data_IF_981942839078
#
_entry.id   IF_981942839078
#
_cell.length_a   1.000
_cell.length_b   1.000
_cell.length_c   1.000
_cell.angle_alpha   90.00
_cell.angle_beta   90.00
_cell.angle_gamma   90.00
#
_symmetry.space_group_name_H-M   'P 1'
#
loop_
_entity.id
_entity.type
_entity.pdbx_description
1 polymer ?
#
# COMPACT_ATOMS: atom_id res chain seq x y z
N UNK A 1 -15.17 3.00 -15.38
CA UNK A 1 -15.44 3.10 -13.68
C UNK A 1 -16.70 2.21 -13.39
N UNK A 2 -17.29 1.44 -14.67
CA UNK A 2 -18.44 0.39 -13.86
C UNK A 2 -17.65 -0.66 -12.55
N UNK A 3 -16.33 -1.14 -13.51
CA UNK A 3 -15.09 -1.84 -12.57
C UNK A 3 -15.15 -1.50 -11.00
N UNK A 4 -14.87 -0.37 -11.03
CA UNK A 4 -14.89 0.31 -9.60
C UNK A 4 -16.35 0.41 -8.85
N UNK A 5 -17.22 0.17 -9.53
CA UNK A 5 -18.63 0.80 -9.13
C UNK A 5 -19.40 -0.56 -8.00
N UNK A 6 -18.72 -1.64 -8.75
CA UNK A 6 -19.46 -2.85 -8.85
C UNK A 6 -19.10 -4.01 -7.90
N UNK A 7 -18.03 -3.90 -7.36
CA UNK A 7 -16.75 -4.90 -6.98
C UNK A 7 -16.72 -4.11 -5.45
N UNK A 8 -16.29 -4.59 -4.40
CA UNK A 8 -15.65 -3.80 -3.06
C UNK A 8 -14.35 -3.79 -3.31
N UNK A 9 -13.84 -5.04 -3.62
CA UNK A 9 -12.85 -5.64 -3.43
C UNK A 9 -11.92 -5.97 -5.08
N UNK A 10 -10.74 -5.32 -5.38
CA UNK A 10 -10.02 -5.72 -6.61
C UNK A 10 -8.69 -5.94 -6.62
N UNK A 11 -8.42 -7.00 -7.59
CA UNK A 11 -6.92 -7.11 -7.75
C UNK A 11 -6.08 -6.50 -9.16
N UNK A 12 -5.04 -6.07 -9.37
CA UNK A 12 -4.29 -5.16 -9.95
C UNK A 12 -3.46 -5.77 -10.69
N UNK A 13 -4.00 -6.71 -11.88
CA UNK A 13 -2.98 -7.64 -12.88
C UNK A 13 -1.83 -6.89 -13.97
N UNK A 14 -0.48 -6.45 -13.71
CA UNK A 14 -0.19 -5.24 -14.80
C UNK A 14 0.44 -6.69 -16.41
N UNK A 15 0.62 -5.81 -17.42
CA UNK A 15 1.27 -6.35 -18.04
C UNK A 15 2.24 -7.52 -18.01
N UNK A 16 2.73 -8.10 -17.20
CA UNK A 16 3.57 -8.95 -16.76
C UNK A 16 3.06 -10.18 -16.35
N UNK A 17 1.90 -10.06 -16.17
CA UNK A 17 1.09 -11.55 -15.63
C UNK A 17 1.72 -11.17 -13.82
N UNK A 18 1.72 -9.96 -13.40
CA UNK A 18 2.06 -9.84 -11.60
C UNK A 18 1.15 -9.08 -11.15
N UNK A 19 0.43 -9.33 -10.02
CA UNK A 19 0.03 -8.33 -9.03
C UNK A 19 0.43 -7.31 -8.36
N UNK A 20 -0.28 -5.96 -8.26
CA UNK A 20 0.31 -5.06 -7.73
C UNK A 20 -0.17 -5.50 -6.02
N UNK A 21 1.08 -5.34 -5.34
CA UNK A 21 1.07 -5.98 -3.72
C UNK A 21 1.34 -5.01 -2.80
N UNK A 22 1.17 -5.10 -1.52
CA UNK A 22 1.19 -3.87 -1.17
C UNK A 22 1.95 -5.00 0.45
N UNK A 23 3.25 -4.35 0.71
CA UNK A 23 3.89 -4.78 1.58
C UNK A 23 3.52 -4.00 2.90
N UNK A 24 3.42 -4.65 4.19
CA UNK A 24 3.40 -4.34 5.44
C UNK A 24 3.67 -3.04 5.85
N UNK A 25 5.15 -2.46 5.22
CA UNK A 25 5.65 -1.17 6.06
C UNK A 25 5.22 -0.26 5.24
N UNK A 26 4.58 0.32 4.56
CA UNK A 26 3.86 1.20 3.64
C UNK A 26 4.65 2.07 2.50
N UNK A 27 5.97 1.66 2.71
CA UNK A 27 6.86 2.31 1.62
C UNK A 27 7.28 1.55 0.81
N UNK A 28 6.89 0.30 0.45
CA UNK A 28 6.94 -0.82 -0.60
C UNK A 28 5.86 -1.20 -1.57
N UNK A 29 5.40 -0.29 -2.64
CA UNK A 29 4.13 -0.99 -3.57
C UNK A 29 5.39 -1.62 -4.70
N UNK A 30 4.99 -3.11 -4.78
CA UNK A 30 5.48 -3.96 -5.05
C UNK A 30 4.87 -4.81 -6.33
N UNK A 31 5.30 -5.23 -7.33
CA UNK A 31 4.88 -6.46 -7.83
C UNK A 31 5.16 -7.99 -7.82
N UNK A 32 4.35 -8.86 -7.85
CA UNK A 32 4.53 -10.26 -8.03
C UNK A 32 3.53 -11.07 -8.49
N UNK A 33 4.07 -12.09 -8.83
CA UNK A 33 3.26 -13.47 -9.30
C UNK A 33 2.55 -14.17 -8.31
N UNK A 34 3.82 -14.40 -7.56
CA UNK A 34 2.98 -15.18 -6.22
C UNK A 34 1.58 -14.98 -5.32
N UNK A 35 1.51 -13.70 -5.24
CA UNK A 35 0.99 -13.26 -4.39
C UNK A 35 -0.65 -13.42 -5.08
N UNK A 36 -0.81 -14.00 -6.27
CA UNK A 36 -2.59 -14.00 -6.72
C UNK A 36 -3.79 -14.66 -5.87
N UNK A 37 -2.82 -15.30 -5.15
CA UNK A 37 -4.41 -15.69 -3.77
C UNK A 37 -4.31 -14.82 -2.69
N UNK A 38 -2.92 -14.14 -2.29
CA UNK A 38 -2.68 -14.05 -1.04
C UNK A 38 -3.59 -12.55 -0.88
N UNK A 39 -4.30 -12.41 0.16
CA UNK A 39 -4.77 -11.03 0.61
C UNK A 39 -4.27 -9.22 0.56
N UNK A 40 -2.55 -10.16 0.38
CA UNK A 40 -1.97 -8.56 0.13
C UNK A 40 -1.70 -8.07 -1.35
N UNK A 41 -2.66 -8.81 -2.15
CA UNK A 41 -2.98 -8.15 -3.47
C UNK A 41 -3.97 -7.75 -3.52
N UNK A 42 -5.01 -7.98 -2.66
CA UNK A 42 -6.62 -7.50 -2.51
C UNK A 42 -6.14 -5.65 -2.08
N UNK A 43 -7.21 -5.12 -3.22
CA UNK A 43 -7.49 -3.68 -2.79
C UNK A 43 -8.48 -3.59 -2.52
N UNK A 44 -9.32 -3.03 -1.94
CA UNK A 44 -10.67 -2.46 -1.41
C UNK A 44 -10.72 -0.77 -1.80
N UNK A 45 -11.93 -0.78 -2.61
CA UNK A 45 -11.93 0.18 -3.78
C UNK A 45 -13.33 1.36 -2.84
N UNK A 46 -12.75 2.12 -2.12
CA UNK A 46 -13.39 3.46 -1.65
C UNK A 46 -13.92 4.64 -2.32
N UNK A 47 -15.05 4.87 -3.12
CA UNK A 47 -15.35 5.95 -3.93
C UNK A 47 -15.27 6.78 -3.32
N UNK A 48 -14.60 8.35 -3.47
CA UNK A 48 -14.80 9.50 -3.19
C UNK A 48 -16.01 10.04 -3.27
N UNK A 49 -16.64 10.84 -1.75
CA UNK A 49 -17.92 11.28 -1.80
C UNK A 49 -18.46 12.86 -2.80
N UNK A 50 -17.18 13.36 -2.49
CA UNK A 50 -16.83 15.17 -3.16
C UNK A 50 -16.72 14.43 -4.84
N UNK A 51 -16.14 13.76 -5.61
CA UNK A 51 -15.57 13.09 -6.81
C UNK A 51 -15.87 11.42 -7.40
N UNK A 52 -17.30 11.73 -7.96
CA UNK A 52 -17.45 10.47 -8.21
C UNK A 52 -16.22 9.65 -9.65
N UNK A 53 -15.77 10.53 -10.11
CA UNK A 53 -14.16 9.97 -10.99
C UNK A 53 -13.23 9.68 -10.17
N UNK A 54 -13.15 10.28 -8.87
CA UNK A 54 -11.96 9.61 -8.09
C UNK A 54 -12.21 8.18 -7.14
N UNK A 55 -10.99 7.52 -7.18
CA UNK A 55 -11.32 6.31 -6.37
C UNK A 55 -10.28 6.23 -5.33
N UNK A 56 -10.01 5.78 -3.79
CA UNK A 56 -8.99 5.22 -3.47
C UNK A 56 -9.00 3.83 -3.73
N UNK A 57 -8.01 3.48 -3.32
CA UNK A 57 -7.64 2.07 -3.35
C UNK A 57 -6.81 2.01 -1.74
N UNK A 58 -7.24 0.58 -1.08
CA UNK A 58 -6.98 0.44 0.42
C UNK A 58 -6.62 -1.18 0.14
N UNK A 59 -5.35 -0.42 0.76
CA UNK A 59 -4.98 -2.32 0.92
C UNK A 59 -5.46 -2.71 2.47
N UNK A 60 -5.45 -4.13 2.43
CA UNK A 60 -5.93 -5.16 4.17
C UNK A 60 -4.97 -4.17 5.18
N UNK A 61 -4.16 -3.70 5.00
CA UNK A 61 -3.29 -2.70 6.55
C UNK A 61 -3.96 -1.64 6.47
N UNK A 62 -5.19 -1.62 5.53
CA UNK A 62 -5.71 0.09 5.66
C UNK A 62 -4.76 0.99 5.56
N UNK A 63 -4.15 1.16 4.29
CA UNK A 63 -3.25 1.93 3.31
C UNK A 63 -3.72 2.31 2.67
N UNK A 64 -3.88 3.11 2.23
CA UNK A 64 -4.03 3.95 0.95
C UNK A 64 -2.97 3.70 -0.20
N UNK A 65 -3.37 2.88 -1.32
CA UNK A 65 -2.19 3.62 -2.89
C UNK A 65 -2.08 4.90 -2.64
N UNK A 66 -1.06 5.66 -2.35
CA UNK A 66 -0.26 6.56 -2.55
C UNK A 66 0.40 6.87 -3.79
N UNK A 67 0.12 7.62 -5.10
CA UNK A 67 1.29 7.90 -5.73
C UNK A 67 2.67 8.82 -5.01
N UNK A 68 3.95 8.34 -5.55
CA UNK A 68 4.69 8.88 -5.10
C UNK A 68 4.79 10.49 -5.61
N UNK A 69 4.68 11.40 -5.03
CA UNK A 69 4.22 12.28 -5.45
C UNK A 69 6.28 12.82 -4.41
N UNK A 70 6.83 13.75 -5.72
CA UNK A 70 8.32 14.10 -5.57
C UNK A 70 8.59 15.47 -5.05
N UNK A 71 7.50 15.64 -4.42
CA UNK A 71 7.22 17.10 -3.58
C UNK A 71 6.52 17.20 -2.18
N UNK A 72 7.44 18.10 -1.52
CA UNK A 72 7.44 18.08 0.28
C UNK A 72 6.13 19.02 0.50
N UNK A 73 4.89 18.70 0.34
CA UNK A 73 3.79 19.62 0.78
C UNK A 73 2.58 18.66 1.81
N UNK A 74 2.73 18.97 2.66
CA UNK A 74 2.37 18.12 3.90
C UNK A 74 0.75 18.60 3.47
N UNK A 75 0.46 19.26 2.81
CA UNK A 75 -1.29 20.17 2.25
C UNK A 75 -1.87 18.95 0.74
N UNK A 76 -0.99 18.00 0.62
CA UNK A 76 -1.89 17.49 -1.15
C UNK A 76 -2.00 15.48 0.03
N UNK A 77 -2.09 15.37 0.51
CA UNK A 77 -1.83 13.98 1.02
C UNK A 77 -3.61 13.39 0.49
N UNK A 78 -4.65 13.63 0.85
CA UNK A 78 -6.02 13.44 0.29
C UNK A 78 -5.86 13.46 -1.15
N UNK A 79 -4.80 14.15 -2.30
CA UNK A 79 -5.24 14.35 -3.39
C UNK A 79 -3.97 13.11 -4.05
N UNK A 80 -2.94 12.63 -3.30
CA UNK A 80 -1.85 11.70 -3.54
C UNK A 80 -2.43 10.00 -3.50
N UNK A 81 -3.85 10.17 -2.43
CA UNK A 81 -4.33 9.16 -2.57
C UNK A 81 -5.59 8.21 -3.39
N UNK A 82 -5.88 9.95 -4.23
CA UNK A 82 -6.92 9.51 -5.58
C UNK A 82 -6.03 9.51 -6.72
N UNK A 83 -6.95 8.25 -7.43
CA UNK A 83 -6.79 8.04 -8.11
C UNK A 83 -7.41 7.85 -9.59
N UNK A 84 -7.87 8.45 -10.51
CA UNK A 84 -8.82 8.32 -11.73
C UNK A 84 -8.72 7.25 -12.73
N UNK A 85 -9.61 6.54 -12.67
CA UNK A 85 -9.79 5.20 -13.66
C UNK A 85 -9.46 5.60 -14.93
N UNK A 86 -8.91 5.33 -15.77
CA UNK A 86 -9.25 6.09 -17.35
C UNK A 86 -9.34 3.93 -17.95
N UNK A 87 -10.19 4.20 -18.49
CA UNK A 87 -10.67 2.81 -19.43
C UNK A 87 -9.46 3.07 -20.46
N UNK A 88 -9.03 1.67 -20.94
CA UNK A 88 -8.37 1.47 -22.24
C UNK A 88 -8.60 0.47 -22.75
N UNK A 89 -9.58 -0.35 -23.56
CA UNK A 89 -10.11 -1.59 -23.80
C UNK A 89 -10.70 -2.11 -22.64
N UNK A 90 -10.28 -3.37 -22.74
CA UNK A 90 -10.45 -4.34 -21.56
C UNK A 90 -9.31 -3.63 -20.13
N UNK A 91 -8.35 -2.99 -20.01
CA UNK A 91 -7.61 -2.48 -19.23
C UNK A 91 -8.29 -1.01 -18.82
N UNK A 92 -6.94 -1.00 -17.61
CA UNK A 92 -7.60 0.68 -16.79
C UNK A 92 -6.13 0.83 -16.57
N UNK A 93 -6.14 2.82 -16.84
CA UNK A 93 -5.05 3.05 -16.78
C UNK A 93 -5.68 3.98 -15.74
N UNK A 94 -4.71 3.69 -14.10
CA UNK A 94 -4.67 4.67 -13.08
C UNK A 94 -4.13 5.78 -12.85
N UNK A 95 -4.80 7.30 -13.03
CA UNK A 95 -3.88 8.55 -13.09
C UNK A 95 -3.80 8.99 -12.13
N UNK A 96 -3.04 9.76 -11.32
CA UNK A 96 -3.11 10.54 -10.17
C UNK A 96 -3.95 11.71 -10.40
N UNK A 97 -3.69 12.36 -9.64
CA UNK A 97 -4.37 13.82 -9.52
C UNK A 97 -3.07 14.70 -10.30
N UNK A 98 -1.80 14.53 -10.26
CA UNK A 98 -0.52 15.05 -11.03
C UNK A 98 -0.68 14.68 -12.70
N UNK A 99 -1.67 13.98 -13.09
CA UNK A 99 -1.52 13.39 -14.72
C UNK A 99 -0.48 12.30 -14.82
N UNK A 100 -0.20 11.95 -13.66
CA UNK A 100 1.12 10.62 -13.72
C UNK A 100 0.18 9.50 -13.94
N UNK A 101 1.04 8.38 -14.41
CA UNK A 101 0.13 7.10 -14.26
C UNK A 101 0.64 6.06 -13.22
N UNK A 102 -0.06 5.19 -13.07
CA UNK A 102 0.65 3.69 -12.15
C UNK A 102 1.11 3.16 -12.62
N UNK A 103 2.40 3.04 -12.84
CA UNK A 103 3.35 1.84 -13.75
C UNK A 103 3.84 0.91 -12.97
N UNK A 104 4.04 -0.10 -13.48
CA UNK A 104 4.35 -1.80 -13.47
C UNK A 104 5.78 -1.87 -14.22
N UNK A 105 6.86 -1.32 -13.03
CA UNK A 105 7.99 -1.67 -13.86
C UNK A 105 8.79 -3.29 -14.12
N UNK A 106 9.15 -3.59 -15.49
CA UNK A 106 9.67 -4.51 -15.56
C UNK A 106 11.40 -4.68 -16.00
N UNK A 107 11.67 -4.02 -15.40
CA UNK A 107 13.66 -3.85 -15.95
C UNK A 107 14.16 -4.82 -15.12
N UNK A 108 15.33 -4.69 -15.31
CA UNK A 108 16.70 -5.34 -14.52
C UNK A 108 16.75 -4.32 -13.52
N UNK A 109 16.84 -5.30 -12.32
CA UNK A 109 17.03 -4.45 -11.16
C UNK A 109 18.37 -3.83 -10.99
N UNK A 110 17.98 -2.49 -10.26
CA UNK A 110 17.56 -2.00 -8.88
C UNK A 110 15.46 -2.11 -8.99
N UNK A 111 15.27 -1.88 -10.04
CA UNK A 111 13.32 -1.26 -10.59
C UNK A 111 12.49 -2.39 -11.02
N UNK A 112 13.38 -3.90 -10.91
CA UNK A 112 12.73 -5.05 -11.23
C UNK A 112 11.54 -5.70 -10.11
N UNK A 113 10.14 -5.41 -10.51
CA UNK A 113 8.88 -5.30 -9.63
C UNK A 113 8.43 -4.21 -8.87
N UNK A 114 9.35 -3.21 -8.97
CA UNK A 114 8.74 -1.79 -8.39
C UNK A 114 7.66 -1.12 -8.70
N UNK A 115 6.77 -0.42 -8.49
CA UNK A 115 5.27 0.33 -9.02
C UNK A 115 5.73 1.72 -8.86
N UNK A 116 5.63 2.69 -9.83
CA UNK A 116 6.03 4.23 -9.50
C UNK A 116 4.66 5.12 -9.92
N UNK A 117 5.08 6.16 -10.47
CA UNK A 117 4.31 7.15 -11.33
C UNK A 117 4.51 7.74 -11.77
N UNK A 118 4.44 7.66 -13.06
CA UNK A 118 5.53 8.23 -13.94
C UNK A 118 4.42 9.13 -15.49
N UNK A 119 5.11 9.79 -16.02
CA UNK A 119 4.15 10.78 -17.06
C UNK A 119 4.73 10.02 -18.65
N UNK A 120 3.35 9.26 -19.51
CA UNK A 120 3.52 8.40 -20.20
C UNK A 120 3.72 8.96 -21.74
N UNK A 121 4.67 9.38 -22.06
CA UNK A 121 4.49 9.82 -24.08
C UNK A 121 3.69 8.30 -24.62
N UNK A 122 3.02 8.68 -25.50
CA UNK A 122 2.09 8.06 -26.51
C UNK A 122 3.13 7.53 -27.60
N UNK A 123 4.29 7.68 -27.98
CA UNK A 123 5.84 7.15 -28.52
C UNK A 123 6.42 6.32 -27.56
N UNK A 124 5.88 5.86 -26.42
CA UNK A 124 7.08 5.29 -25.61
C UNK A 124 7.02 3.80 -25.65
N UNK A 125 8.48 2.59 -25.73
CA UNK A 125 8.34 1.67 -25.76
C UNK A 125 7.60 0.78 -24.15
N UNK A 126 7.35 1.89 -23.56
CA UNK A 126 6.60 1.53 -22.31
C UNK A 126 5.12 1.69 -22.09
N UNK A 127 4.63 2.09 -23.04
CA UNK A 127 3.38 2.67 -22.95
C UNK A 127 2.08 1.47 -22.53
N UNK A 128 2.25 0.25 -22.42
CA UNK A 128 1.76 -0.90 -22.09
C UNK A 128 2.04 -1.02 -20.52
N UNK A 129 3.15 -0.53 -20.19
CA UNK A 129 3.26 -0.49 -18.37
C UNK A 129 2.43 0.01 -17.58
N UNK A 130 1.51 0.71 -18.01
CA UNK A 130 0.68 1.66 -17.28
C UNK A 130 -0.82 0.69 -17.35
N UNK A 131 -0.73 -0.08 -18.16
CA UNK A 131 -2.41 -0.61 -18.06
C UNK A 131 -2.39 -2.17 -17.13
N UNK A 132 -3.42 -2.23 -16.54
CA UNK A 132 -4.24 -2.85 -15.20
C UNK A 132 -5.02 -3.47 -15.52
N UNK A 133 -5.17 -5.05 -15.81
CA UNK A 133 -6.22 -5.42 -15.73
C UNK A 133 -6.79 -5.79 -14.70
N UNK A 134 -7.91 -6.00 -13.76
CA UNK A 134 -9.28 -5.47 -12.85
C UNK A 134 -9.37 -6.99 -12.78
N UNK A 135 -9.08 -7.47 -11.85
CA UNK A 135 -9.63 -9.15 -11.20
C UNK A 135 -10.75 -8.80 -10.01
N UNK A 136 -11.78 -8.69 -10.14
CA UNK A 136 -12.87 -8.46 -8.63
C UNK A 136 -13.18 -9.60 -7.86
N UNK A 137 -12.93 -9.31 -7.29
CA UNK A 137 -13.02 -10.45 -5.54
C UNK A 137 -13.92 -10.26 -5.35
N UNK A 138 -15.12 -11.16 -5.01
CA UNK A 138 -16.02 -11.03 -4.10
C UNK A 138 -15.47 -11.41 -2.76
N UNK A 139 -16.04 -10.94 -1.39
CA UNK A 139 -15.42 -10.88 -0.07
C UNK A 139 -15.90 -12.33 0.91
N UNK A 140 -16.94 -13.18 -0.48
CA UNK A 140 -17.36 -14.24 0.65
C UNK A 140 -16.48 -15.60 0.24
N UNK A 141 -15.48 -15.85 -0.75
CA UNK A 141 -14.50 -16.46 -0.70
C UNK A 141 -13.54 -16.73 0.02
N UNK A 142 -13.68 -15.57 0.91
CA UNK A 142 -12.02 -15.41 2.06
C UNK A 142 -12.43 -15.72 3.59
N UNK A 143 -12.50 -17.07 4.09
CA UNK A 143 -12.81 -16.98 5.47
C UNK A 143 -11.89 -16.68 6.40
N UNK A 144 -10.84 -15.84 5.68
CA UNK A 144 -9.76 -15.43 6.64
C UNK A 144 -9.36 -14.02 6.75
N UNK A 145 -10.23 -13.78 8.23
CA UNK A 145 -10.50 -11.92 8.42
C UNK A 145 -11.16 -11.41 7.88
N UNK A 146 -12.59 -11.71 8.75
CA UNK A 146 -13.55 -10.54 7.80
C UNK A 146 -12.77 -8.91 8.36
N UNK A 147 -12.99 -8.49 7.09
CA UNK A 147 -12.68 -6.62 7.07
C UNK A 147 -13.20 -5.71 8.21
N UNK A 148 -14.66 -6.31 8.32
CA UNK A 148 -15.27 -5.37 8.66
C UNK A 148 -14.90 -5.51 10.62
N UNK A 149 -14.52 -6.61 11.05
CA UNK A 149 -14.21 -6.77 12.23
C UNK A 149 -12.71 -5.73 12.47
N UNK A 150 -12.09 -5.76 11.41
CA UNK A 150 -10.77 -4.87 11.72
C UNK A 150 -10.38 -2.99 11.53
N UNK A 151 -11.94 -2.99 10.43
CA UNK A 151 -12.21 -1.99 10.30
C UNK A 151 -13.34 -1.58 11.88
N UNK A 152 -13.37 -2.18 12.26
CA UNK A 152 -14.72 -2.44 13.82
C UNK A 152 -13.62 -2.15 15.07
N UNK A 153 -12.53 -2.84 14.42
CA UNK A 153 -11.21 -2.69 16.24
C UNK A 153 -10.31 -1.34 15.65
N UNK A 154 -10.19 -0.97 14.94
CA UNK A 154 -9.53 0.15 14.20
C UNK A 154 -10.03 1.61 14.32
N UNK A 155 -11.41 1.46 14.81
CA UNK A 155 -12.32 2.91 14.88
C UNK A 155 -12.49 2.64 16.20
N UNK A 156 -12.24 1.67 16.93
CA UNK A 156 -12.21 1.80 18.26
C UNK A 156 -11.14 2.58 19.34
N UNK A 157 -9.94 2.51 18.13
CA UNK A 157 -8.58 3.42 18.26
C UNK A 157 -8.79 4.76 18.36
N UNK A 158 -9.58 5.06 17.95
CA UNK A 158 -9.26 6.52 17.20
C UNK A 158 -10.33 7.76 18.28
N UNK A 159 -10.97 6.84 19.09
CA UNK A 159 -11.23 7.30 20.65
C UNK A 159 -9.97 7.47 21.84
N UNK A 160 -9.23 7.70 21.93
CA UNK A 160 -7.99 7.81 22.49
C UNK A 160 -7.28 9.24 22.74
N UNK A 161 -8.22 9.85 22.01
CA UNK A 161 -7.34 11.72 22.01
C UNK A 161 -8.45 12.11 23.31
N UNK A 162 -7.65 12.29 24.56
CA UNK A 162 -8.24 12.60 25.53
C UNK A 162 -6.55 12.55 27.06
N UNK A 163 -6.28 13.80 26.79
CA UNK A 163 -5.03 14.10 28.14
C UNK A 163 -4.10 12.76 28.67
N UNK A 164 -2.70 13.01 28.32
CA UNK A 164 -1.73 12.67 29.41
C UNK A 164 -0.57 13.33 29.51
N UNK A 165 -1.00 14.59 29.93
CA UNK A 165 0.20 15.53 30.64
C UNK A 165 1.36 14.44 32.11
N UNK A 166 2.06 14.54 31.90
CA UNK A 166 2.88 13.86 32.93
C UNK A 166 3.79 12.31 33.04
N UNK A 167 5.00 12.71 32.66
CA UNK A 167 5.84 11.50 32.63
C UNK A 167 6.03 10.97 33.98
N UNK A 168 6.17 9.56 34.38
CA UNK A 168 7.13 9.25 35.25
C UNK A 168 8.33 7.86 34.39
N UNK A 169 9.41 7.80 34.41
CA UNK A 169 10.84 6.86 35.12
C UNK A 169 10.23 5.26 34.73
N UNK A 170 11.15 5.00 34.53
CA UNK A 170 11.66 3.30 34.23
C UNK A 170 11.62 3.14 35.27
N UNK A 171 11.73 2.24 35.84
CA UNK A 171 12.50 1.26 36.89
C UNK A 171 13.35 0.41 36.22
N UNK A 172 14.27 0.48 36.29
CA UNK A 172 15.62 -0.85 36.59
C UNK A 172 15.16 -1.94 37.52
N UNK A 173 15.22 -2.85 37.08
CA UNK A 173 16.14 -4.29 38.41
C UNK A 173 16.53 -5.28 37.71
N UNK A 174 17.90 -5.20 37.60
CA UNK A 174 18.68 -5.64 38.84
C UNK A 174 19.11 -7.65 38.33
N UNK A 175 20.31 -7.68 37.74
CA UNK A 175 21.05 -9.34 38.51
C UNK A 175 22.62 -8.79 38.83
N UNK A 176 22.49 -8.52 40.26
CA UNK A 176 24.23 -8.09 40.88
C UNK A 176 24.24 -9.26 41.40
N UNK A 177 25.32 -9.92 41.77
CA UNK A 177 26.53 -9.89 42.15
C UNK A 177 27.58 -11.14 41.94
N UNK A 178 28.93 -11.81 41.43
CA UNK A 178 30.21 -11.27 41.71
C UNK A 178 30.67 -12.76 42.22
N UNK A 179 32.17 -12.83 43.32
CA UNK A 179 33.12 -12.13 42.17
C UNK A 179 34.21 -13.04 42.53
N UNK A 180 35.30 -12.44 42.20
CA UNK A 180 37.14 -12.93 41.66
C UNK A 180 37.57 -13.71 42.10
N UNK A 181 39.15 -14.41 41.99
CA UNK A 181 40.09 -13.38 41.03
C UNK A 181 40.83 -14.56 41.35
N UNK A 182 42.64 -14.42 40.51
CA UNK A 182 43.88 -14.38 40.49
C UNK A 182 44.92 -13.57 39.82
N UNK A 183 45.48 -12.88 40.20
CA UNK A 183 46.95 -12.61 39.10
C UNK A 183 47.87 -13.82 39.26
N UNK A 184 48.67 -13.68 38.36
CA UNK A 184 50.65 -13.56 38.05
C UNK A 184 51.26 -14.07 37.19
N UNK A 185 51.49 -13.05 36.25
CA UNK A 185 53.52 -12.94 36.35
C UNK A 185 54.01 -14.59 35.59
N UNK A 186 54.74 -13.46 34.44
CA UNK A 186 56.03 -14.10 33.63
C UNK A 186 56.35 -15.41 33.37
N UNK A 187 56.38 -15.64 31.91
CA UNK A 187 57.62 -15.51 31.54
C UNK A 187 57.90 -15.51 30.12
#
# INVERSE_FOLDING_TARGET
>A
MEFFTKAKAVRLRSHLDKYLVSDENKENLRQSRRQKSSSKSKWFVELVEDNTQAIRLKNIYANYLTAIVQAESNNKFDLSIQWFPIRDGFQVKLKSFEGKFLRANGATPPWRNTVTTDIISDNSATKDWVLWDIETVDEENDSETNFSDLTSQLSSLSSFSGDFIDSPKSPWSTMSMAPTPKLSSSQ
#
